data_IF_643751151330
#
_entry.id   IF_643751151330
#
_cell.length_a   1.000
_cell.length_b   1.000
_cell.length_c   1.000
_cell.angle_alpha   90.00
_cell.angle_beta   90.00
_cell.angle_gamma   90.00
#
_symmetry.space_group_name_H-M   'P 1'
#
loop_
_entity.id
_entity.type
_entity.pdbx_description
1 polymer ?
#
# COMPACT_ATOMS: atom_id res chain seq x y z
N UNK A 1 11.77 6.08 -17.22
CA UNK A 1 11.52 7.53 -16.69
C UNK A 1 12.01 7.26 -15.04
N UNK A 2 12.52 8.08 -14.79
CA UNK A 2 12.56 8.49 -13.10
C UNK A 2 11.82 9.07 -12.60
N UNK A 3 11.05 8.69 -11.60
CA UNK A 3 10.21 10.41 -10.91
C UNK A 3 11.38 10.45 -9.92
N UNK A 4 11.54 12.23 -9.41
CA UNK A 4 12.11 12.66 -8.51
C UNK A 4 11.45 12.39 -7.42
N UNK A 5 12.22 12.41 -6.41
CA UNK A 5 11.80 12.70 -4.91
C UNK A 5 13.17 12.45 -4.17
N UNK A 6 12.33 12.86 -2.43
CA UNK A 6 13.29 12.84 -1.13
C UNK A 6 12.79 11.77 -0.20
N UNK A 7 13.45 11.32 0.36
CA UNK A 7 13.23 11.04 2.02
C UNK A 7 13.35 11.95 3.09
N UNK A 8 12.39 12.38 4.17
CA UNK A 8 12.55 13.52 4.13
C UNK A 8 12.38 13.04 5.81
N UNK A 9 13.13 13.16 6.81
CA UNK A 9 13.01 13.48 8.49
C UNK A 9 12.49 13.99 8.51
N UNK A 10 11.04 13.99 9.35
CA UNK A 10 10.08 14.57 9.50
C UNK A 10 10.45 15.27 11.11
N UNK A 11 9.11 16.41 11.76
CA UNK A 11 9.18 16.10 13.52
C UNK A 11 8.81 15.22 14.28
N UNK A 12 10.04 15.29 15.45
CA UNK A 12 10.13 14.32 16.33
C UNK A 12 7.94 13.93 16.78
N UNK A 13 7.63 12.42 17.00
CA UNK A 13 6.41 11.89 17.25
C UNK A 13 6.75 11.20 18.63
N UNK A 14 7.10 11.27 19.55
CA UNK A 14 6.92 10.29 20.86
C UNK A 14 8.27 9.72 21.30
N UNK A 15 9.34 11.03 20.46
CA UNK A 15 10.51 10.65 20.57
C UNK A 15 11.23 10.23 19.33
N UNK A 16 10.87 10.24 18.42
CA UNK A 16 10.88 9.24 17.17
C UNK A 16 10.88 10.25 15.93
N UNK A 17 11.84 10.04 15.20
CA UNK A 17 11.45 10.97 13.78
C UNK A 17 10.77 10.05 12.88
N UNK A 18 9.70 9.86 12.63
CA UNK A 18 9.20 9.28 11.55
C UNK A 18 9.93 9.93 9.80
N UNK A 19 9.39 9.08 8.95
CA UNK A 19 10.18 9.90 7.41
C UNK A 19 9.10 9.57 6.62
N UNK A 20 9.28 10.47 5.53
CA UNK A 20 8.43 10.94 4.75
C UNK A 20 8.82 10.76 3.22
N UNK A 21 8.16 10.25 2.13
CA UNK A 21 8.25 10.38 0.46
C UNK A 21 7.68 11.13 0.13
N UNK A 22 8.65 12.08 -0.13
CA UNK A 22 8.12 12.90 -1.71
C UNK A 22 8.20 12.47 -2.70
N UNK A 23 7.56 11.78 -3.55
CA UNK A 23 7.47 11.37 -5.26
C UNK A 23 7.22 12.55 -5.96
N UNK A 24 7.88 13.12 -6.58
CA UNK A 24 7.45 14.02 -7.53
C UNK A 24 7.34 15.22 -7.53
N UNK A 25 8.15 15.71 -6.30
CA UNK A 25 8.44 17.32 -5.87
C UNK A 25 9.76 17.73 -6.65
N UNK A 26 9.95 18.98 -7.09
CA UNK A 26 10.59 19.67 -7.48
C UNK A 26 11.91 20.53 -6.62
N UNK A 27 11.28 20.72 -5.61
CA UNK A 27 12.15 21.62 -4.36
C UNK A 27 12.14 20.87 -3.32
N UNK A 28 13.53 20.68 -2.27
CA UNK A 28 13.41 20.06 -1.07
C UNK A 28 12.50 20.57 -0.63
N UNK A 29 12.05 19.70 0.56
CA UNK A 29 11.73 20.05 1.85
C UNK A 29 12.62 19.70 2.94
N UNK A 30 12.91 21.20 3.77
CA UNK A 30 13.84 20.86 4.86
C UNK A 30 13.05 19.85 5.88
N UNK A 31 13.95 19.06 6.73
CA UNK A 31 14.12 18.55 7.60
C UNK A 31 13.05 18.93 9.00
N UNK A 32 12.49 18.38 10.10
CA UNK A 32 12.41 18.55 11.13
C UNK A 32 10.55 19.68 10.81
N UNK A 33 10.17 19.34 9.52
CA UNK A 33 9.10 19.85 9.48
C UNK A 33 8.08 19.12 10.46
N UNK A 34 6.63 19.29 10.75
CA UNK A 34 5.61 18.70 10.90
C UNK A 34 5.06 17.56 9.80
N UNK A 35 4.54 16.51 10.23
CA UNK A 35 4.09 15.49 9.52
C UNK A 35 3.01 15.96 8.20
N UNK A 36 2.42 16.39 8.47
CA UNK A 36 1.00 17.40 8.15
C UNK A 36 1.77 18.38 7.41
N UNK A 37 2.37 18.91 8.00
CA UNK A 37 3.35 20.33 6.65
C UNK A 37 3.78 19.79 5.68
N UNK A 38 5.07 18.63 6.25
CA UNK A 38 5.47 18.12 5.08
C UNK A 38 4.77 17.34 3.96
N UNK A 39 3.43 17.03 4.45
CA UNK A 39 2.29 15.85 3.56
C UNK A 39 1.88 17.33 2.77
N UNK A 40 1.32 18.55 3.16
CA UNK A 40 0.67 19.70 2.16
C UNK A 40 2.01 19.96 1.36
N UNK A 41 3.08 19.79 1.72
CA UNK A 41 4.09 20.92 1.15
C UNK A 41 4.59 19.68 -0.08
N UNK A 42 3.94 18.74 -0.25
CA UNK A 42 4.21 17.53 -1.16
C UNK A 42 3.32 18.12 -2.16
N UNK A 43 1.72 18.03 -1.55
CA UNK A 43 0.96 18.29 -2.52
C UNK A 43 1.38 19.74 -2.81
N UNK A 44 1.51 20.76 -2.76
CA UNK A 44 1.33 21.94 -3.35
C UNK A 44 2.94 22.29 -4.22
N UNK A 45 3.84 21.18 -4.55
CA UNK A 45 4.38 21.08 -5.74
C UNK A 45 3.71 19.47 -6.54
N UNK A 46 2.57 19.42 -6.70
CA UNK A 46 2.27 18.24 -6.91
C UNK A 46 2.82 16.57 -7.38
N UNK A 47 3.63 16.78 -6.09
CA UNK A 47 4.11 15.36 -5.62
C UNK A 47 2.88 14.19 -5.49
N UNK A 48 3.24 13.44 -4.76
CA UNK A 48 2.21 12.55 -3.65
C UNK A 48 3.09 11.92 -2.63
N UNK A 49 2.55 12.29 -1.05
CA UNK A 49 3.35 11.77 0.10
C UNK A 49 3.04 10.68 0.35
N UNK A 50 4.23 9.84 0.87
CA UNK A 50 4.05 7.84 1.48
C UNK A 50 4.88 8.22 2.86
N UNK A 51 3.98 8.21 3.76
CA UNK A 51 4.48 7.71 5.10
C UNK A 51 5.45 6.39 5.15
N UNK A 52 7.36 6.86 5.38
CA UNK A 52 8.11 5.34 5.09
C UNK A 52 7.79 4.90 6.15
N UNK A 53 7.52 3.38 6.15
CA UNK A 53 8.13 2.49 7.56
C UNK A 53 7.82 2.90 8.78
N UNK A 54 5.86 3.19 8.80
CA UNK A 54 5.30 3.65 10.03
C UNK A 54 5.62 2.91 11.20
N UNK A 55 5.53 1.66 11.45
CA UNK A 55 6.03 0.92 12.33
C UNK A 55 7.30 0.63 12.88
N UNK A 56 8.49 1.58 12.38
CA UNK A 56 9.90 0.90 12.31
C UNK A 56 10.14 -0.15 11.33
N UNK A 57 11.40 -0.37 11.28
CA UNK A 57 12.04 -0.70 10.08
C UNK A 57 12.67 -2.03 10.91
N UNK A 58 13.76 -2.95 9.61
CA UNK A 58 14.61 -3.83 10.78
C UNK A 58 15.31 -3.48 11.42
N UNK A 59 15.01 -4.15 12.58
CA UNK A 59 15.52 -4.25 13.89
C UNK A 59 15.37 -2.99 14.43
N UNK A 60 14.37 -1.96 14.11
CA UNK A 60 14.48 -0.88 14.90
C UNK A 60 12.63 -1.05 15.03
N UNK A 61 11.94 -1.96 15.95
CA UNK A 61 10.51 -1.68 16.26
C UNK A 61 9.96 -0.32 16.70
N UNK A 62 9.02 0.31 15.81
CA UNK A 62 8.61 1.68 16.86
C UNK A 62 7.83 1.36 18.20
N UNK A 63 7.79 1.65 19.37
CA UNK A 63 6.88 1.88 20.44
C UNK A 63 5.81 1.61 20.06
N UNK A 64 4.14 1.21 20.65
CA UNK A 64 2.70 1.14 20.35
C UNK A 64 2.79 2.46 20.37
N UNK A 65 2.93 3.30 21.70
CA UNK A 65 2.78 4.54 21.87
C UNK A 65 2.87 5.68 20.72
N UNK A 66 3.80 5.66 19.67
CA UNK A 66 4.44 5.84 18.64
C UNK A 66 3.51 5.88 17.52
N UNK A 67 3.39 4.43 17.24
CA UNK A 67 2.58 3.88 16.35
C UNK A 67 0.70 4.77 16.60
N UNK A 68 0.76 4.84 17.86
CA UNK A 68 -0.92 5.35 17.68
C UNK A 68 -0.82 6.81 17.79
N UNK A 69 0.09 7.81 18.11
CA UNK A 69 0.57 8.77 18.30
C UNK A 69 0.37 9.36 16.03
N UNK A 70 1.04 8.51 15.59
CA UNK A 70 1.33 8.40 13.78
C UNK A 70 0.04 8.27 13.46
N UNK A 71 -0.83 7.24 14.21
CA UNK A 71 -2.56 6.37 13.22
C UNK A 71 -3.28 8.47 13.92
N UNK A 72 -3.05 8.59 15.02
CA UNK A 72 -3.99 10.13 15.38
C UNK A 72 -3.76 11.09 14.53
N UNK A 73 -2.71 11.13 13.95
CA UNK A 73 -2.55 12.67 12.69
C UNK A 73 -2.56 12.16 11.52
N UNK A 74 -2.51 10.52 11.33
CA UNK A 74 -2.85 10.29 9.81
C UNK A 74 -4.68 10.19 9.64
N UNK A 75 -5.17 10.15 10.74
CA UNK A 75 -6.46 10.26 10.98
C UNK A 75 -7.15 11.84 10.76
N UNK A 76 -5.98 12.54 10.78
CA UNK A 76 -6.91 14.27 10.95
C UNK A 76 -6.74 14.57 9.15
N UNK A 77 -5.68 13.72 8.43
CA UNK A 77 -5.36 13.92 6.85
C UNK A 77 -6.50 14.00 6.05
N UNK A 78 -6.98 14.42 5.30
CA UNK A 78 -7.62 14.12 3.96
C UNK A 78 -7.06 13.43 3.01
N UNK A 79 -7.68 12.81 2.92
CA UNK A 79 -7.41 11.06 1.56
C UNK A 79 -6.97 12.39 0.14
N UNK A 80 -6.31 11.48 -0.72
CA UNK A 80 -5.37 10.19 -0.61
C UNK A 80 -3.91 10.22 -0.19
N UNK A 81 -3.52 9.62 0.83
CA UNK A 81 -2.19 10.03 0.79
C UNK A 81 -1.38 8.18 1.09
N UNK A 82 -0.29 7.56 0.47
CA UNK A 82 0.59 6.37 0.83
C UNK A 82 0.95 6.11 2.26
N UNK A 83 0.96 5.42 2.42
CA UNK A 83 1.82 4.24 3.85
C UNK A 83 2.64 3.41 3.14
N UNK A 84 3.82 3.11 3.33
CA UNK A 84 4.36 1.98 3.11
C UNK A 84 4.18 0.86 4.35
N UNK A 85 3.73 -0.20 3.73
CA UNK A 85 3.56 -1.31 4.00
C UNK A 85 4.51 -2.40 4.00
N UNK A 86 5.16 -2.60 3.11
CA UNK A 86 6.23 -3.24 3.13
C UNK A 86 7.72 -2.46 2.81
N UNK A 87 8.53 -2.62 3.39
CA UNK A 87 9.74 -1.65 3.86
C UNK A 87 10.97 -3.11 3.83
N UNK A 88 12.09 -2.78 2.99
CA UNK A 88 13.17 -4.29 3.15
C UNK A 88 13.87 -3.71 4.41
N UNK A 89 14.12 -2.01 4.36
CA UNK A 89 15.39 -1.61 5.25
C UNK A 89 16.76 -3.03 5.12
N UNK A 90 17.11 -3.07 4.12
CA UNK A 90 18.36 -3.33 3.87
C UNK A 90 18.69 -4.80 4.32
N UNK A 91 17.48 -5.67 4.53
CA UNK A 91 16.78 -6.51 5.01
C UNK A 91 17.10 -7.63 4.02
N UNK A 92 18.09 -8.64 3.78
CA UNK A 92 18.77 -9.80 2.60
C UNK A 92 17.67 -11.03 2.44
N UNK A 93 17.06 -11.35 4.13
CA UNK A 93 16.58 -12.70 4.18
C UNK A 93 15.49 -13.15 3.76
N UNK A 94 14.66 -11.87 4.94
CA UNK A 94 13.45 -11.95 4.84
C UNK A 94 12.74 -10.84 4.88
N UNK A 95 12.38 -10.06 3.54
CA UNK A 95 11.84 -8.69 3.21
C UNK A 95 10.16 -8.74 4.07
N UNK A 96 9.75 -9.21 4.08
CA UNK A 96 8.54 -9.03 5.37
C UNK A 96 8.51 -9.40 6.30
N UNK A 97 8.76 -8.63 7.68
CA UNK A 97 9.23 -8.88 9.38
C UNK A 97 7.73 -8.81 9.63
N UNK A 98 8.20 -8.41 11.25
CA UNK A 98 7.45 -8.10 12.19
C UNK A 98 6.54 -6.28 12.00
N UNK A 99 7.69 -5.58 11.68
CA UNK A 99 7.72 -4.15 11.45
C UNK A 99 6.28 -3.30 10.06
N UNK A 100 6.52 -4.60 9.13
CA UNK A 100 5.88 -5.34 7.78
C UNK A 100 4.20 -4.67 8.85
N UNK A 101 4.12 -6.36 8.81
CA UNK A 101 3.23 -7.36 9.42
C UNK A 101 2.49 -5.95 10.53
N UNK A 102 3.06 -4.94 11.74
CA UNK A 102 2.20 -4.05 11.81
C UNK A 102 2.04 -3.04 11.26
N UNK A 103 2.84 -2.32 9.77
CA UNK A 103 2.18 -1.40 8.92
C UNK A 103 0.72 -1.87 8.22
N UNK A 104 1.07 -3.23 8.02
CA UNK A 104 -0.05 -4.00 6.97
C UNK A 104 -1.67 -3.77 8.43
N UNK A 105 -1.21 -4.07 9.65
CA UNK A 105 -2.32 -3.66 10.63
C UNK A 105 -2.40 -2.42 10.39
N UNK A 106 -1.84 -1.43 10.80
CA UNK A 106 -1.63 -0.16 10.75
C UNK A 106 -2.86 0.71 9.59
N UNK A 107 -2.54 0.19 8.46
CA UNK A 107 -3.31 0.20 7.41
C UNK A 107 -4.57 -0.05 7.40
N UNK A 108 -4.99 -1.65 7.64
CA UNK A 108 -6.01 -1.89 8.09
C UNK A 108 -7.33 -1.24 8.75
N UNK A 109 -6.99 -0.80 9.85
CA UNK A 109 -7.31 0.29 10.70
C UNK A 109 -7.65 1.75 10.22
N UNK A 110 -6.72 2.05 9.64
CA UNK A 110 -6.97 3.76 8.48
C UNK A 110 -8.13 3.74 7.93
N UNK A 111 -7.88 2.14 6.93
CA UNK A 111 -8.77 1.90 5.66
C UNK A 111 -10.40 1.39 6.36
N UNK A 112 -10.29 0.75 7.57
CA UNK A 112 -11.87 0.42 8.63
C UNK A 112 -11.82 1.83 8.97
N UNK A 113 -11.25 2.67 9.35
CA UNK A 113 -11.61 3.91 9.68
C UNK A 113 -12.40 4.94 8.78
N UNK A 114 -12.78 4.17 7.73
CA UNK A 114 -12.77 5.17 6.44
C UNK A 114 -11.93 6.01 5.84
N UNK A 115 -10.61 6.04 5.82
CA UNK A 115 -9.90 6.67 5.01
C UNK A 115 -9.12 5.98 3.98
N UNK A 116 -9.28 6.81 2.59
CA UNK A 116 -8.67 5.95 1.48
C UNK A 116 -6.70 6.26 1.64
N UNK A 117 -6.30 5.48 1.91
CA UNK A 117 -4.92 5.27 2.06
C UNK A 117 -4.50 4.45 1.02
N UNK A 118 -3.76 4.33 0.53
CA UNK A 118 -2.85 3.85 -0.51
C UNK A 118 -1.59 2.69 -0.25
N UNK A 119 -1.93 1.14 -0.62
CA UNK A 119 -0.34 1.18 0.18
C UNK A 119 0.74 0.49 -0.62
N UNK A 120 2.36 0.97 -0.44
CA UNK A 120 3.39 0.52 -1.15
C UNK A 120 3.87 0.03 -0.38
N UNK A 121 4.93 -0.31 -1.50
CA UNK A 121 5.80 -1.08 -1.10
C UNK A 121 7.51 -1.02 -1.78
N UNK A 122 8.55 -0.66 -1.04
CA UNK A 122 10.03 -0.40 -1.04
C UNK A 122 11.07 -0.98 -0.32
N UNK A 123 11.74 -0.99 -1.08
CA UNK A 123 13.25 -1.78 -0.76
C UNK A 123 13.93 -1.12 0.25
N UNK A 124 13.91 -0.03 0.02
CA UNK A 124 15.17 1.25 1.43
C UNK A 124 16.55 0.93 1.14
N UNK A 125 16.76 0.96 0.13
CA UNK A 125 18.08 0.56 -0.50
C UNK A 125 18.90 1.04 -0.25
N UNK A 126 19.96 0.70 1.10
CA UNK A 126 21.18 1.45 1.10
C UNK A 126 22.77 0.52 0.36
N UNK A 127 22.24 -0.64 -0.22
CA UNK A 127 22.87 -1.36 -0.67
C UNK A 127 22.57 -2.08 -2.44
N UNK A 128 23.24 -1.86 -3.29
CA UNK A 128 22.80 -2.65 -4.51
C UNK A 128 21.81 -3.73 -4.76
N UNK A 129 22.45 -4.35 -3.90
CA UNK A 129 21.57 -5.85 -4.01
C UNK A 129 20.26 -5.73 -3.12
N UNK A 130 19.79 -4.78 -2.31
CA UNK A 130 18.38 -3.91 -1.94
C UNK A 130 17.61 -4.18 -2.70
N UNK A 131 18.05 -3.24 -4.37
CA UNK A 131 17.13 -2.58 -4.79
C UNK A 131 15.70 -3.57 -5.44
N UNK A 132 15.15 -3.57 -5.31
CA UNK A 132 13.72 -4.34 -5.54
C UNK A 132 13.16 -5.68 -5.36
N UNK A 133 13.47 -5.74 -4.29
CA UNK A 133 13.91 -6.83 -3.23
C UNK A 133 11.97 -6.80 -2.89
N UNK A 134 11.74 -5.35 -2.33
CA UNK A 134 10.12 -5.07 -2.20
C UNK A 134 9.77 -4.21 -3.69
N UNK A 135 8.67 -4.13 -3.80
CA UNK A 135 8.58 -3.25 -5.38
C UNK A 135 7.05 -2.53 -4.94
N UNK A 136 6.90 -1.40 -5.39
CA UNK A 136 5.41 -0.98 -6.26
C UNK A 136 4.69 -1.49 -7.58
N UNK A 137 4.12 -2.36 -7.85
CA UNK A 137 4.03 -2.88 -9.46
C UNK A 137 2.93 -1.86 -10.03
N UNK A 138 3.38 -0.91 -10.81
CA UNK A 138 2.15 0.06 -11.74
C UNK A 138 1.66 -0.83 -12.65
N UNK A 139 0.05 -0.92 -12.75
CA UNK A 139 -1.13 -1.31 -13.55
C UNK A 139 -0.96 -0.31 -14.85
N UNK A 140 -0.38 -0.85 -16.23
CA UNK A 140 -0.46 -0.25 -17.29
C UNK A 140 -0.04 1.48 -17.62
N UNK A 141 0.98 1.72 -16.83
CA UNK A 141 1.56 3.30 -17.05
C UNK A 141 1.70 3.22 -18.45
N UNK A 142 1.76 4.55 -18.89
CA UNK A 142 2.14 5.30 -19.69
C UNK A 142 3.75 5.52 -19.35
N UNK A 143 4.41 5.09 -20.66
CA UNK A 143 5.70 4.71 -19.98
C UNK A 143 6.01 6.06 -20.09
N UNK A 144 5.86 7.24 -19.44
CA UNK A 144 6.29 8.42 -19.10
C UNK A 144 6.25 9.66 -17.95
N UNK A 145 6.75 10.15 -17.31
CA UNK A 145 6.58 10.78 -15.98
C UNK A 145 4.72 10.99 -15.67
N UNK A 146 4.01 11.79 -16.55
CA UNK A 146 2.78 12.23 -16.19
C UNK A 146 1.77 10.58 -16.21
N UNK A 147 2.15 9.47 -16.86
CA UNK A 147 1.53 8.38 -16.77
C UNK A 147 1.68 7.48 -15.60
N UNK A 148 3.09 7.73 -15.17
CA UNK A 148 3.70 6.83 -13.93
C UNK A 148 3.07 7.64 -12.57
N UNK A 149 2.65 8.91 -13.14
CA UNK A 149 2.06 9.71 -11.78
C UNK A 149 0.87 9.14 -11.36
N UNK A 150 -0.04 9.24 -12.73
CA UNK A 150 -1.53 9.34 -12.84
C UNK A 150 -2.22 7.53 -12.35
N UNK A 151 -1.25 6.73 -12.44
CA UNK A 151 -1.24 5.66 -11.81
C UNK A 151 -0.81 5.06 -10.63
N UNK A 152 0.05 6.07 -10.12
CA UNK A 152 0.53 5.98 -8.18
C UNK A 152 -0.60 6.92 -7.82
N UNK A 153 -1.17 8.07 -8.09
CA UNK A 153 -2.26 8.87 -7.38
C UNK A 153 -3.35 7.72 -7.45
N UNK A 154 -3.62 7.00 -8.37
CA UNK A 154 -4.98 6.51 -8.84
C UNK A 154 -5.16 5.66 -7.54
N UNK A 155 -3.75 5.13 -6.71
CA UNK A 155 -3.74 3.52 -6.68
C UNK A 155 -3.90 2.19 -7.20
N UNK A 156 -3.77 2.43 -8.62
CA UNK A 156 -3.63 1.02 -9.80
C UNK A 156 -2.34 0.26 -9.83
N UNK A 157 -1.94 0.37 -8.79
CA UNK A 157 -0.93 -0.31 -8.43
C UNK A 157 -1.08 -1.32 -7.30
N UNK A 158 0.19 -2.33 -7.18
CA UNK A 158 0.02 -3.30 -5.56
C UNK A 158 1.60 -3.00 -5.07
N UNK A 159 1.82 -3.80 -3.96
CA UNK A 159 2.84 -3.84 -3.58
C UNK A 159 3.39 -5.11 -3.56
N UNK A 160 4.90 -5.60 -3.28
CA UNK A 160 5.65 -7.08 -3.81
C UNK A 160 6.50 -7.57 -3.47
N UNK A 161 6.97 -8.46 -2.88
CA UNK A 161 8.29 -9.05 -2.75
C UNK A 161 8.74 -10.21 -4.03
N UNK A 162 7.43 -10.45 -4.82
CA UNK A 162 7.51 -11.65 -5.66
C UNK A 162 6.15 -11.59 -6.91
N UNK A 163 5.06 -11.96 -6.03
CA UNK A 163 3.93 -12.15 -7.10
C UNK A 163 3.34 -11.15 -7.38
N UNK A 164 2.15 -11.08 -8.32
CA UNK A 164 1.34 -9.88 -9.37
C UNK A 164 0.38 -10.11 -8.95
N UNK A 165 -0.65 -9.37 -8.57
CA UNK A 165 -1.69 -9.30 -7.46
C UNK A 165 -2.56 -8.20 -8.53
N UNK A 166 -4.17 -8.45 -9.30
CA UNK A 166 -4.78 -7.23 -9.52
C UNK A 166 -6.03 -7.73 -9.13
N UNK A 167 -7.06 -6.71 -8.69
CA UNK A 167 -8.35 -6.68 -8.43
C UNK A 167 -8.57 -5.63 -8.80
N UNK A 168 -10.20 -5.77 -9.75
CA UNK A 168 -10.97 -5.14 -10.51
C UNK A 168 -12.60 -5.61 -9.79
N UNK A 169 -13.62 -4.63 -10.55
CA UNK A 169 -14.78 -4.87 -10.44
C UNK A 169 -15.52 -4.31 -11.75
N UNK A 170 -15.73 -4.51 -12.70
CA UNK A 170 -16.28 -4.54 -13.84
C UNK A 170 -14.98 -3.71 -14.89
N UNK A 171 -15.13 -2.41 -14.85
CA UNK A 171 -14.60 -1.24 -15.50
C UNK A 171 -13.28 -0.79 -14.26
N UNK A 172 -13.69 -1.49 -12.95
CA UNK A 172 -12.97 -0.24 -11.50
C UNK A 172 -12.17 -0.82 -11.39
N UNK A 173 -10.97 -0.34 -11.06
CA UNK A 173 -10.00 -1.21 -10.80
C UNK A 173 -9.41 -1.11 -9.22
N UNK A 174 -8.58 -1.64 -8.93
CA UNK A 174 -8.38 -1.30 -7.37
C UNK A 174 -7.40 0.31 -7.68
N UNK A 175 -7.71 0.89 -6.41
CA UNK A 175 -7.27 2.65 -6.11
C UNK A 175 -8.73 2.98 -6.37
N UNK A 176 -9.81 2.46 -6.56
CA UNK A 176 -10.78 3.26 -7.16
C UNK A 176 -11.92 3.00 -6.16
N UNK A 177 -13.42 3.78 -6.10
CA UNK A 177 -14.77 3.52 -5.62
C UNK A 177 -15.18 3.13 -6.48
N UNK A 178 -15.91 1.64 -6.41
CA UNK A 178 -17.00 1.04 -7.40
C UNK A 178 -18.34 1.80 -7.02
N UNK A 179 -19.20 1.89 -7.39
CA UNK A 179 -20.95 2.84 -7.09
C UNK A 179 -21.53 1.35 -7.46
N UNK A 180 -22.41 0.65 -6.87
CA UNK A 180 -23.11 -0.42 -6.89
C UNK A 180 -24.57 -0.29 -7.03
N UNK A 181 -25.09 -0.64 -8.08
CA UNK A 181 -26.56 0.15 -8.34
C UNK A 181 -27.58 -0.41 -7.77
N UNK A 182 -27.37 -2.12 -7.43
CA UNK A 182 -28.49 -2.64 -7.28
C UNK A 182 -28.19 -3.72 -5.14
N UNK A 183 -26.62 -3.08 -4.76
CA UNK A 183 -26.26 -3.79 -3.81
C UNK A 183 -25.61 -5.18 -3.46
N UNK A 184 -25.38 -5.38 -5.23
CA UNK A 184 -24.63 -6.54 -5.54
C UNK A 184 -23.09 -6.23 -6.22
N UNK A 185 -22.02 -6.82 -5.76
CA UNK A 185 -20.65 -5.95 -6.17
C UNK A 185 -19.93 -7.51 -6.98
N UNK A 186 -20.23 -7.46 -8.17
CA UNK A 186 -18.87 -9.03 -8.31
C UNK A 186 -17.33 -8.05 -8.48
N UNK A 187 -16.56 -9.37 -8.44
CA UNK A 187 -15.28 -8.71 -8.03
C UNK A 187 -14.15 -9.85 -8.47
N UNK A 188 -13.12 -9.61 -9.58
CA UNK A 188 -11.99 -10.01 -10.43
C UNK A 188 -11.01 -10.21 -9.57
N UNK A 189 -10.36 -11.27 -9.13
CA UNK A 189 -8.55 -11.15 -8.95
C UNK A 189 -7.94 -11.90 -9.73
N UNK A 190 -6.66 -11.54 -10.50
CA UNK A 190 -5.75 -12.70 -10.94
C UNK A 190 -4.40 -12.15 -10.26
N UNK A 191 -3.75 -13.64 -10.40
CA UNK A 191 -2.45 -13.50 -9.57
C UNK A 191 -1.90 -14.09 -10.48
N UNK A 192 -0.23 -14.25 -10.19
CA UNK A 192 1.03 -14.48 -11.05
C UNK A 192 2.15 -14.73 -9.73
N UNK A 193 2.74 -15.67 -10.56
CA UNK A 193 3.87 -15.94 -9.70
C UNK A 193 4.57 -17.12 -10.75
N UNK A 194 5.69 -17.18 -10.58
CA UNK A 194 7.18 -17.65 -11.33
C UNK A 194 7.28 -19.14 -10.61
N UNK A 195 6.94 -18.94 -9.25
CA UNK A 195 7.36 -20.45 -8.37
C UNK A 195 6.13 -20.81 -7.98
N UNK A 196 5.11 -20.22 -7.86
CA UNK A 196 3.91 -21.19 -7.73
C UNK A 196 2.71 -20.54 -5.99
N UNK A 197 1.62 -19.91 -6.66
CA UNK A 197 0.60 -19.21 -5.48
C UNK A 197 0.18 -20.49 -4.53
N UNK A 198 0.23 -20.24 -3.27
CA UNK A 198 -0.32 -21.00 -2.32
C UNK A 198 -1.63 -20.93 -1.97
N UNK A 199 -1.66 -19.39 -1.52
CA UNK A 199 -3.24 -19.08 -1.33
C UNK A 199 -3.35 -17.34 -1.47
N UNK A 200 -4.45 -16.97 -1.94
CA UNK A 200 -5.27 -16.00 -1.82
C UNK A 200 -6.25 -15.25 -0.87
N UNK A 201 -6.23 -13.89 -0.55
CA UNK A 201 -6.86 -13.88 0.09
C UNK A 201 -7.68 -12.61 0.14
N UNK A 202 -8.85 -12.68 0.41
CA UNK A 202 -9.84 -11.52 0.11
C UNK A 202 -10.25 -10.63 1.50
N UNK A 203 -9.93 -9.86 1.48
CA UNK A 203 -10.20 -8.64 2.87
C UNK A 203 -11.11 -8.01 2.77
N UNK A 204 -11.83 -7.71 3.65
CA UNK A 204 -13.05 -6.36 3.71
C UNK A 204 -12.88 -6.17 4.69
N UNK A 205 -13.10 -4.93 5.06
CA UNK A 205 -13.02 -4.31 6.46
C UNK A 205 -11.91 -4.53 7.68
N UNK A 206 -10.72 -4.82 7.06
CA UNK A 206 -9.74 -5.75 7.74
C UNK A 206 -9.56 -6.89 8.36
N UNK A 207 -10.83 -7.55 7.97
CA UNK A 207 -11.41 -8.99 7.96
C UNK A 207 -10.80 -9.98 7.00
N UNK A 208 -10.78 -11.06 7.23
CA UNK A 208 -10.93 -12.12 6.48
C UNK A 208 -12.49 -12.37 5.95
N UNK A 209 -12.42 -11.73 4.44
CA UNK A 209 -13.71 -12.18 3.84
C UNK A 209 -14.06 -13.42 3.08
N UNK A 210 -12.85 -13.95 2.20
CA UNK A 210 -12.62 -15.14 1.22
C UNK A 210 -11.34 -15.83 1.53
N UNK A 211 -11.16 -17.13 1.05
CA UNK A 211 -9.91 -17.29 0.94
C UNK A 211 -9.60 -18.73 -0.36
N UNK A 212 -8.71 -18.67 -0.93
CA UNK A 212 -8.48 -19.69 -1.73
C UNK A 212 -7.10 -20.14 -2.11
N UNK A 213 -7.12 -21.62 -2.24
CA UNK A 213 -5.88 -22.36 -1.94
C UNK A 213 -5.53 -22.73 -3.32
N UNK A 214 -4.62 -22.02 -3.42
CA UNK A 214 -3.91 -22.10 -5.50
C UNK A 214 -3.34 -23.76 -5.42
N UNK A 215 -2.38 -23.93 -3.85
CA UNK A 215 -1.67 -25.25 -4.40
C UNK A 215 -0.56 -25.27 -5.02
N UNK A 216 -0.13 -23.97 -5.37
CA UNK A 216 1.18 -24.14 -6.25
C UNK A 216 1.23 -23.78 -7.69
N UNK A 217 -0.16 -23.06 -8.21
CA UNK A 217 -0.31 -22.78 -9.54
C UNK A 217 0.29 -21.87 -9.99
N UNK A 218 1.07 -21.50 -11.04
CA UNK A 218 1.52 -20.19 -11.68
C UNK A 218 0.46 -19.02 -11.91
N UNK A 219 -0.60 -18.87 -11.95
CA UNK A 219 -1.44 -17.98 -12.01
C UNK A 219 -3.10 -18.47 -11.64
N UNK A 220 -4.15 -17.66 -11.26
CA UNK A 220 -5.01 -17.79 -11.25
C UNK A 220 -5.75 -16.70 -11.50
N UNK A 221 -6.99 -17.03 -11.91
CA UNK A 221 -8.37 -16.18 -12.11
C UNK A 221 -9.51 -16.69 -11.25
N UNK A 222 -9.55 -15.85 -10.41
CA UNK A 222 -10.81 -15.87 -8.98
C UNK A 222 -11.83 -14.94 -9.35
N UNK A 223 -12.97 -15.65 -8.91
CA UNK A 223 -14.01 -14.37 -8.87
C UNK A 223 -15.02 -14.21 -7.11
N UNK A 224 -15.35 -13.16 -6.70
CA UNK A 224 -16.27 -13.25 -5.43
C UNK A 224 -17.09 -12.08 -5.54
N UNK A 225 -18.17 -12.28 -5.27
CA UNK A 225 -19.78 -11.91 -4.56
C UNK A 225 -19.70 -11.17 -3.83
N UNK A 226 -20.31 -9.98 -3.60
CA UNK A 226 -21.03 -9.90 -2.24
C UNK A 226 -22.23 -8.77 -2.11
N UNK A 227 -22.90 -8.89 -1.01
CA UNK A 227 -24.15 -8.56 -0.68
C UNK A 227 -24.09 -6.91 -0.07
N UNK A 228 -24.25 -5.65 -0.10
CA UNK A 228 -24.48 -4.39 0.48
C UNK A 228 -25.03 -4.06 1.36
N UNK A 229 -24.62 -3.92 2.55
CA UNK A 229 -26.10 -3.61 3.15
C UNK A 229 -25.90 -2.34 4.51
N UNK A 230 -24.77 -1.89 3.83
CA UNK A 230 -24.34 -0.33 4.40
C UNK A 230 -22.73 0.41 3.74
N UNK A 231 -22.81 1.31 4.14
CA UNK A 231 -21.98 2.26 3.10
C UNK A 231 -20.30 2.31 3.86
N UNK A 232 -19.76 2.25 3.17
CA UNK A 232 -18.05 2.50 3.65
C UNK A 232 -17.44 1.07 3.25
N UNK A 233 -17.65 0.05 2.80
CA UNK A 233 -17.03 -1.23 2.54
C UNK A 233 -15.46 -1.06 1.49
N UNK A 234 -14.46 -1.69 1.88
CA UNK A 234 -13.39 -1.96 0.96
C UNK A 234 -13.05 -3.52 0.89
N UNK A 235 -12.36 -3.93 -0.17
CA UNK A 235 -11.88 -5.30 -0.82
C UNK A 235 -10.53 -4.83 -1.09
N UNK A 236 -9.63 -5.52 -0.19
CA UNK A 236 -8.05 -5.67 -0.66
C UNK A 236 -7.96 -6.97 -0.89
N UNK A 237 -6.82 -7.62 -1.67
CA UNK A 237 -5.89 -8.79 -1.83
C UNK A 237 -5.17 -9.26 -1.70
N UNK A 238 -4.87 -10.19 -0.75
CA UNK A 238 -3.51 -10.65 -0.65
C UNK A 238 -2.75 -12.19 -1.18
N UNK A 239 -1.89 -11.93 -1.63
CA UNK A 239 -1.29 -13.11 -2.56
C UNK A 239 -0.42 -13.68 -1.95
N UNK A 240 -0.27 -15.19 -1.60
CA UNK A 240 1.43 -15.31 -0.87
C UNK A 240 1.25 -16.82 -1.85
N UNK A 241 3.05 -16.77 -2.19
CA UNK A 241 3.46 -17.56 -2.73
C UNK A 241 3.88 -19.25 -2.08
N UNK A 242 3.95 -20.06 -2.52
CA UNK A 242 4.89 -21.47 -1.93
C UNK A 242 6.35 -21.39 -1.39
N UNK A 243 7.13 -19.96 -1.80
CA UNK A 243 8.03 -19.76 -0.95
C UNK A 243 8.74 -18.68 -0.05
N UNK A 244 6.97 -18.06 0.23
CA UNK A 244 6.73 -17.13 0.88
C UNK A 244 6.91 -15.54 0.58
N UNK A 245 7.02 -15.40 -0.70
CA UNK A 245 6.50 -14.23 -0.80
C UNK A 245 5.40 -13.86 -1.33
N UNK A 246 4.90 -12.37 -0.68
CA UNK A 246 3.60 -11.89 -0.97
C UNK A 246 3.49 -10.81 -1.54
N UNK A 247 2.14 -10.44 -1.86
CA UNK A 247 1.57 -9.25 -2.72
C UNK A 247 0.45 -8.71 -1.87
N UNK A 248 0.34 -7.72 -2.20
CA UNK A 248 -1.10 -7.03 -1.14
C UNK A 248 -1.97 -5.89 -2.55
N UNK A 249 -2.85 -5.88 -3.27
CA UNK A 249 -3.48 -5.00 -3.83
C UNK A 249 -3.88 -3.79 -3.32
N UNK A 250 -4.27 -2.49 -3.77
CA UNK A 250 -4.98 -2.07 -3.63
C UNK A 250 -6.64 -2.05 -3.02
N UNK A 251 -6.92 -0.89 -2.21
CA UNK A 251 -8.46 -1.31 -1.89
C UNK A 251 -9.38 -1.03 -3.18
N UNK A 252 -10.43 -1.39 -3.60
CA UNK A 252 -11.57 -1.14 -3.93
C UNK A 252 -12.33 -0.69 -2.89
N UNK A 253 -12.81 0.10 -2.91
CA UNK A 253 -13.75 0.90 -1.72
C UNK A 253 -15.16 0.87 -2.42
N UNK A 254 -16.46 0.39 -1.55
CA UNK A 254 -17.76 0.43 -2.18
C UNK A 254 -18.19 1.49 -1.68
N UNK A 255 -18.94 2.37 -2.72
CA UNK A 255 -20.00 3.22 -2.74
C UNK A 255 -21.70 2.34 -2.91
N UNK A 256 -22.58 2.61 -1.94
CA UNK A 256 -24.05 2.80 -2.74
C UNK A 256 -24.53 3.83 -3.38
#
# INVERSE_FOLDING_TARGET
HALLGEEITIAQVEGIHPHLLGIGISEVIEPDCELLEGIEKIYRQGGFPILAHPCGWYRNDYPEVVVEAIEKKLLELNSPFGLEVGNAAANLFNYFDRTDAAALALWDRLLSAGKHVLGFGNSDAHHGCNLGVIWTGLIEPKPNKQGIYQVLNKGHHFLSDGPVVILESGEVMMGETVVLSNSTGEFMVRVYDQVGIWKVRVIKNGSLFKQWNIKGEKQAALSFEDIFEGNNSYYRVDCFTIDGKRAYSNPIWVGL
#
